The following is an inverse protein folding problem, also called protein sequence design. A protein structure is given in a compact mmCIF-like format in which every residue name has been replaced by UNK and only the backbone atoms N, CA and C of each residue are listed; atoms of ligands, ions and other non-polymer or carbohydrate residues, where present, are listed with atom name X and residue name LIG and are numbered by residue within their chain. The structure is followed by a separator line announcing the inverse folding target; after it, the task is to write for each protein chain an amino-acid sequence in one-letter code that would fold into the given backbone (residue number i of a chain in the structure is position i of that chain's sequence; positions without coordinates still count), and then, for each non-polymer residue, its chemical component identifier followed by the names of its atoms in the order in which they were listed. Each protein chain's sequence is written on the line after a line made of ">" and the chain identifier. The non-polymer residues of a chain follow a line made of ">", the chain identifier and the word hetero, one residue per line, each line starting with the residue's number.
data_IF_192973132529
#
_entry.id   IF_192973132529
#
_cell.length_a   1.000
_cell.length_b   1.000
_cell.length_c   1.000
_cell.angle_alpha   90.00
_cell.angle_beta   90.00
_cell.angle_gamma   90.00
#
_symmetry.space_group_name_H-M   'P 1'
#
loop_
_entity.id
_entity.type
_entity.pdbx_description
1 polymer ?
#
# COMPACT_ATOMS: atom_id res chain seq x y z
N UNK A 1 -5.04 -12.80 -4.44
CA UNK A 1 -3.80 -11.85 -4.50
C UNK A 1 -4.17 -11.11 -5.64
N UNK A 2 -4.99 -9.68 -4.84
CA UNK A 2 -5.46 -8.64 -6.24
C UNK A 2 -4.23 -7.94 -6.92
N UNK A 3 -4.12 -7.35 -8.06
CA UNK A 3 -3.48 -6.69 -8.99
C UNK A 3 -2.39 -5.74 -7.84
N UNK A 4 -0.76 -5.61 -8.32
CA UNK A 4 0.01 -4.84 -7.74
C UNK A 4 -0.47 -3.68 -7.34
N UNK A 5 -1.04 -2.98 -7.95
CA UNK A 5 -2.05 -1.60 -8.11
C UNK A 5 -2.53 -1.79 -6.58
N UNK A 6 -3.55 -2.39 -6.13
CA UNK A 6 -4.47 -2.62 -4.87
C UNK A 6 -3.55 -2.79 -3.64
N UNK A 7 -2.54 -2.79 -3.83
CA UNK A 7 -1.68 -3.03 -2.33
C UNK A 7 -1.30 -1.27 -2.46
N UNK A 8 -1.11 -0.39 -3.65
CA UNK A 8 -0.47 0.81 -3.58
C UNK A 8 -1.26 1.81 -2.88
N UNK A 9 -2.80 1.41 -3.37
CA UNK A 9 -3.91 2.09 -3.06
C UNK A 9 -4.24 2.51 -1.79
N UNK A 10 -3.13 1.40 -0.81
CA UNK A 10 -3.06 2.13 1.00
C UNK A 10 -2.51 3.24 1.42
N UNK A 11 -1.83 3.98 0.14
CA UNK A 11 -1.20 5.08 0.28
C UNK A 11 -2.17 6.18 0.35
N UNK A 12 -2.79 6.17 -1.00
CA UNK A 12 -3.93 7.49 -1.16
C UNK A 12 -5.15 7.46 -0.13
N UNK A 13 -5.51 6.26 -0.14
CA UNK A 13 -6.61 6.24 1.42
C UNK A 13 -5.91 6.96 2.59
N UNK A 14 -4.76 6.19 3.30
CA UNK A 14 -4.11 6.78 4.22
C UNK A 14 -3.86 8.27 4.46
N UNK A 15 -3.37 9.10 3.20
CA UNK A 15 -3.28 10.15 2.72
C UNK A 15 -4.53 11.12 2.65
N UNK A 16 -5.91 10.42 2.28
CA UNK A 16 -7.30 11.27 2.25
C UNK A 16 -7.34 11.08 3.69
N UNK A 17 -7.16 10.25 4.90
CA UNK A 17 -7.94 10.18 6.13
C UNK A 17 -6.47 10.90 6.88
N UNK A 18 -5.49 11.40 6.55
CA UNK A 18 -4.65 12.79 7.09
C UNK A 18 -4.65 12.66 8.31
N UNK A 19 -5.21 13.79 9.26
CA UNK A 19 -5.26 14.17 10.43
C UNK A 19 -5.28 13.14 11.61
N UNK A 20 -6.38 12.10 10.62
CA UNK A 20 -6.90 11.10 11.49
C UNK A 20 -6.03 9.42 11.57
N UNK A 21 -5.13 9.71 10.65
CA UNK A 21 -4.17 8.82 10.75
C UNK A 21 -2.57 9.06 11.35
N UNK A 22 -1.93 7.95 12.01
CA UNK A 22 -0.60 8.39 12.40
C UNK A 22 -0.07 8.44 11.15
N UNK A 23 1.26 9.28 11.07
CA UNK A 23 2.12 10.01 10.33
C UNK A 23 3.21 8.58 9.74
N UNK A 24 3.62 7.90 10.73
CA UNK A 24 4.52 6.55 10.52
C UNK A 24 3.70 5.48 9.46
N UNK A 25 2.33 5.31 9.94
CA UNK A 25 1.50 4.54 8.82
C UNK A 25 1.07 5.17 7.63
N UNK A 26 0.97 6.40 7.11
CA UNK A 26 1.06 6.84 6.40
C UNK A 26 2.19 7.13 5.51
N UNK A 27 3.63 7.11 5.97
CA UNK A 27 5.13 6.46 5.75
C UNK A 27 5.02 5.44 4.76
N UNK A 28 4.73 4.34 5.60
CA UNK A 28 5.02 3.41 5.62
C UNK A 28 4.19 2.39 4.51
N UNK A 29 3.21 3.18 4.19
CA UNK A 29 2.19 3.08 3.10
C UNK A 29 2.95 3.60 1.60
N UNK A 30 3.00 5.20 2.03
CA UNK A 30 4.14 5.60 0.62
C UNK A 30 5.28 4.43 0.72
N UNK A 31 5.98 3.99 1.29
CA UNK A 31 7.09 2.97 1.21
C UNK A 31 6.70 1.63 0.36
N UNK A 32 5.51 1.20 0.60
CA UNK A 32 5.10 0.39 -0.07
C UNK A 32 4.50 0.49 -1.38
N UNK A 33 3.74 1.71 -1.88
CA UNK A 33 3.65 2.47 -2.98
C UNK A 33 4.73 2.53 -3.48
N UNK A 34 6.31 3.30 -3.34
CA UNK A 34 7.26 3.75 -4.07
C UNK A 34 7.94 2.53 -3.95
N UNK A 35 8.17 0.94 -3.54
CA UNK A 35 8.38 -0.22 -3.70
C UNK A 35 7.64 -0.69 -4.85
N UNK A 36 6.27 -0.98 -4.61
CA UNK A 36 5.42 -1.64 -5.81
C UNK A 36 5.35 -0.73 -7.28
N UNK A 37 5.70 0.37 -7.48
CA UNK A 37 5.78 1.03 -8.46
C UNK A 37 7.06 0.92 -9.22
N UNK A 38 8.07 1.34 -8.37
CA UNK A 38 9.95 0.56 -8.42
C UNK A 38 9.41 -1.10 -9.31
N UNK A 39 8.94 -1.58 -8.57
CA UNK A 39 8.81 -3.60 -9.35
C UNK A 39 7.92 -3.17 -10.48
N UNK A 40 7.29 -2.45 -10.53
CA UNK A 40 6.03 -2.48 -12.00
C UNK A 40 7.13 -1.77 -13.41
N UNK A 41 7.64 -0.45 -12.77
CA UNK A 41 8.52 -0.19 -13.58
C UNK A 41 9.87 -0.64 -14.34
N UNK A 42 10.18 -1.62 -13.53
CA UNK A 42 11.16 -2.45 -13.62
C UNK A 42 10.83 -3.80 -14.43
N UNK A 43 9.76 -4.22 -14.33
CA UNK A 43 8.87 -5.22 -15.27
C UNK A 43 8.30 -4.67 -16.17
N UNK A 44 7.89 -3.29 -16.80
CA UNK A 44 7.72 -2.77 -18.05
C UNK A 44 8.84 -3.00 -18.72
N UNK A 45 7.91 -2.67 -20.38
CA UNK A 45 8.62 -2.69 -21.73
C UNK A 45 9.65 -2.05 -22.13
N UNK A 46 9.61 -0.73 -20.95
CA UNK A 46 10.51 0.13 -20.96
C UNK A 46 11.66 0.38 -20.13
N UNK A 47 13.03 0.72 -20.94
CA UNK A 47 14.33 1.02 -20.46
C UNK A 47 14.57 2.00 -19.60
N UNK A 48 14.77 2.11 -18.25
CA UNK A 48 14.64 2.35 -17.73
C UNK A 48 16.02 2.33 -16.61
N UNK A 49 17.01 2.10 -17.54
CA UNK A 49 18.64 2.05 -16.90
C UNK A 49 19.34 3.25 -16.69
N UNK A 50 18.79 4.40 -17.59
CA UNK A 50 19.57 5.54 -17.05
C UNK A 50 19.16 6.02 -15.66
N UNK A 51 17.54 6.11 -15.30
CA UNK A 51 17.30 5.86 -14.14
C UNK A 51 17.66 5.30 -12.67
N UNK A 52 18.46 4.33 -13.18
CA UNK A 52 19.23 3.58 -12.17
C UNK A 52 18.54 2.35 -11.97
N UNK A 53 17.11 1.67 -12.65
CA UNK A 53 16.01 0.76 -12.38
C UNK A 53 16.75 -0.18 -13.56
N UNK A 54 17.33 -1.90 -12.89
CA UNK A 54 17.44 -3.03 -13.65
C UNK A 54 16.34 -3.54 -14.03
N UNK A 55 16.07 -3.81 -15.61
CA UNK A 55 14.93 -4.77 -15.90
C UNK A 55 14.71 -5.66 -15.24
N UNK A 56 13.39 -6.41 -15.41
CA UNK A 56 13.05 -7.91 -14.85
C UNK A 56 12.46 -8.20 -16.24
N UNK A 57 12.90 -8.76 -17.05
CA UNK A 57 12.78 -9.83 -18.03
C UNK A 57 11.79 -10.43 -17.91
N UNK A 58 10.47 -10.33 -18.14
CA UNK A 58 9.06 -10.72 -17.45
C UNK A 58 8.98 -11.70 -18.32
N UNK A 59 9.06 -11.09 -19.65
CA UNK A 59 8.65 -12.92 -20.26
C UNK A 59 9.62 -14.00 -20.55
N UNK A 60 10.96 -13.91 -19.91
CA UNK A 60 11.64 -15.37 -19.47
C UNK A 60 11.27 -15.72 -18.14
N UNK A 61 11.48 -17.14 -18.14
CA UNK A 61 10.97 -17.65 -17.13
C UNK A 61 11.59 -17.54 -15.72
N UNK A 62 12.59 -17.07 -15.92
CA UNK A 62 13.38 -16.50 -14.22
C UNK A 62 13.01 -15.31 -13.72
N UNK A 63 12.83 -14.16 -14.80
CA UNK A 63 12.63 -13.04 -14.41
C UNK A 63 10.87 -13.08 -14.21
N UNK A 64 10.19 -13.53 -15.03
CA UNK A 64 9.03 -13.84 -14.65
C UNK A 64 8.47 -14.56 -13.44
N UNK A 65 9.46 -15.65 -12.57
CA UNK A 65 9.53 -16.13 -11.19
C UNK A 65 10.00 -15.17 -10.26
N UNK A 66 11.16 -14.23 -10.65
CA UNK A 66 11.58 -12.78 -9.63
C UNK A 66 9.92 -12.18 -9.68
N UNK A 67 9.44 -11.62 -10.40
CA UNK A 67 8.59 -10.72 -10.60
C UNK A 67 7.58 -11.34 -9.64
N UNK A 68 7.14 -12.17 -9.73
CA UNK A 68 5.84 -13.00 -8.88
C UNK A 68 6.40 -12.98 -7.59
N UNK A 69 7.41 -13.78 -7.37
CA UNK A 69 8.19 -13.63 -5.64
C UNK A 69 8.42 -11.86 -5.03
N UNK A 70 8.53 -11.04 -5.94
CA UNK A 70 8.66 -9.89 -5.28
C UNK A 70 7.21 -9.34 -5.33
N UNK A 71 5.95 -9.42 -6.34
CA UNK A 71 4.92 -9.27 -5.95
C UNK A 71 4.28 -9.65 -4.47
N UNK A 72 4.47 -11.24 -4.31
CA UNK A 72 4.29 -11.91 -3.43
C UNK A 72 4.85 -11.09 -1.69
N UNK A 73 6.13 -10.59 -1.74
CA UNK A 73 6.34 -9.72 -0.63
C UNK A 73 5.96 -8.40 -0.58
N UNK A 74 5.18 -7.94 -1.25
CA UNK A 74 4.55 -6.39 -1.91
C UNK A 74 3.13 -6.76 -1.08
N UNK A 75 2.61 -8.39 -1.60
CA UNK A 75 0.87 -8.79 -1.10
C UNK A 75 1.08 -8.34 0.55
N UNK A 76 2.18 -9.57 0.77
CA UNK A 76 2.37 -9.68 2.51
C UNK A 76 2.58 -8.34 3.11
N UNK A 77 3.36 -7.55 2.73
CA UNK A 77 3.35 -6.09 3.79
C UNK A 77 2.46 -5.50 3.30
N UNK A 78 1.42 -5.66 2.51
CA UNK A 78 0.01 -4.13 2.20
C UNK A 78 -0.78 -5.15 3.26
N UNK A 79 -0.52 -6.17 3.26
CA UNK A 79 -1.62 -6.80 4.49
C UNK A 79 -1.89 -6.44 5.87
N UNK A 80 -0.40 -6.41 5.97
CA UNK A 80 -0.19 -5.96 7.61
C UNK A 80 -0.60 -4.38 7.76
N UNK A 81 -0.32 -3.56 6.59
CA UNK A 81 -0.83 -2.38 6.42
C UNK A 81 -2.21 -2.22 6.80
N UNK A 82 -2.74 -2.79 5.54
CA UNK A 82 -4.49 -2.71 5.10
C UNK A 82 -5.28 -3.17 6.96
N UNK A 83 -4.50 -3.87 7.81
CA UNK A 83 -5.31 -4.07 8.64
C UNK A 83 -4.99 -3.40 9.33
N UNK A 84 -3.73 -2.28 9.69
CA UNK A 84 -3.22 -1.30 10.38
C UNK A 84 -4.39 -0.46 10.26
N UNK A 85 -4.68 0.16 8.69
CA UNK A 85 -5.16 1.24 8.56
C UNK A 85 -6.65 0.90 9.08
N UNK A 86 -7.36 -0.91 8.49
CA UNK A 86 -8.75 -0.59 8.86
C UNK A 86 -8.91 -0.64 10.18
N UNK A 87 -8.25 -1.13 11.53
CA UNK A 87 -8.01 -0.81 12.83
C UNK A 87 -8.44 0.46 13.31
N UNK A 88 -7.85 1.67 12.84
CA UNK A 88 -7.49 3.10 12.71
C UNK A 88 -8.77 3.24 12.64
N UNK A 89 -9.27 3.23 11.27
CA UNK A 89 -11.01 3.43 10.73
C UNK A 89 -11.75 2.80 11.91
N UNK A 90 -11.84 1.74 12.51
CA UNK A 90 -12.66 0.39 13.29
C UNK A 90 -12.67 1.93 14.55
N UNK A 91 -11.44 1.77 15.32
CA UNK A 91 -10.95 2.85 16.39
C UNK A 91 -11.81 4.58 16.55
N UNK A 92 -12.12 4.79 15.63
CA UNK A 92 -12.27 6.17 14.61
C UNK A 92 -13.98 6.62 14.72
N UNK A 93 -14.78 5.17 13.99
CA UNK A 93 -15.64 5.08 14.49
C UNK A 93 -16.91 4.74 15.57
N UNK A 94 -15.85 4.24 16.53
CA UNK A 94 -16.37 3.82 17.86
C UNK A 94 -16.07 5.02 18.69
N UNK A 95 -15.46 5.52 18.40
CA UNK A 95 -15.19 7.31 19.12
C UNK A 95 -15.99 8.04 18.73
N UNK A 96 -16.57 8.08 17.76
CA UNK A 96 -17.48 9.16 16.57
C UNK A 96 -18.77 8.57 17.48
N UNK A 97 -19.26 7.17 17.26
CA UNK A 97 -20.61 6.63 17.83
C UNK A 97 -20.94 7.16 19.47
N UNK A 98 -19.64 7.01 20.49
CA UNK A 98 -19.72 7.59 21.93
C UNK A 98 -19.80 9.17 21.72
N UNK A 99 -19.52 9.75 21.01
CA UNK A 99 -19.17 11.63 20.98
C UNK A 99 -20.63 11.32 20.76
N UNK A 100 -21.56 10.91 20.12
CA UNK A 100 -22.79 10.96 19.30
C UNK A 100 -23.47 10.76 20.44
N UNK A 101 -23.69 9.27 20.50
CA UNK A 101 -24.35 8.67 22.30
C UNK A 101 -23.87 9.82 23.57
N UNK A 102 -22.64 10.77 23.55
CA UNK A 102 -23.15 11.38 24.92
C UNK A 102 -23.58 12.98 24.17
N UNK A 103 -23.23 13.64 23.40
CA UNK A 103 -23.92 14.76 22.75
C UNK A 103 -25.36 14.67 22.84
N UNK A 104 -26.15 13.44 22.70
CA UNK A 104 -27.78 13.26 22.21
C UNK A 104 -28.57 12.99 23.75
N UNK A 105 -27.67 13.31 24.80
CA UNK A 105 -28.26 13.00 26.38
C UNK A 105 -28.43 14.97 26.96
N UNK A 106 -28.79 15.71 25.86
CA UNK A 106 -29.08 16.70 26.76
C UNK A 106 -30.33 17.39 26.15
#
# INVERSE_FOLDING_TARGET
>A
PGCLHANMDLYKWSYKLGPLVDSALLMNCLDLAADARELDMRASPYDLREHGFSPIAVEEPGGRAEYVRRQGEIAERAARLRAALLRRCENLLLIAGDIAAASGRQ
#
